data_IF_798045849828
#
_entry.id   IF_798045849828
#
_cell.length_a   1.000
_cell.length_b   1.000
_cell.length_c   1.000
_cell.angle_alpha   90.00
_cell.angle_beta   90.00
_cell.angle_gamma   90.00
#
_symmetry.space_group_name_H-M   'P 1'
#
loop_
_entity.id
_entity.type
_entity.pdbx_description
1 polymer ?
#
# COMPACT_ATOMS: atom_id res chain seq x y z
N UNK A 1 0.38 -33.05 -19.42
CA UNK A 1 -0.49 -33.13 -18.50
C UNK A 1 -0.24 -32.95 -17.37
N UNK A 2 -0.01 -31.49 -16.94
CA UNK A 2 -0.12 -31.29 -15.86
C UNK A 2 0.34 -29.41 -15.56
N UNK A 3 -0.31 -28.74 -16.25
CA UNK A 3 0.20 -27.36 -15.66
C UNK A 3 -0.54 -26.58 -15.35
N UNK A 4 -2.04 -27.44 -14.44
CA UNK A 4 -2.57 -26.44 -13.93
C UNK A 4 -2.60 -26.52 -12.25
N UNK A 5 -1.90 -27.61 -12.17
CA UNK A 5 -1.90 -27.09 -10.63
C UNK A 5 -0.89 -26.36 -9.54
N UNK A 6 -0.16 -25.54 -10.21
CA UNK A 6 0.37 -24.56 -9.91
C UNK A 6 -0.22 -23.01 -9.79
N UNK A 7 -1.33 -22.88 -10.02
CA UNK A 7 -2.18 -21.69 -9.91
C UNK A 7 -3.47 -22.19 -8.60
N UNK A 8 -3.39 -22.77 -7.97
CA UNK A 8 -3.74 -22.61 -6.08
C UNK A 8 -3.90 -21.16 -5.98
N UNK A 9 -4.79 -20.54 -6.03
CA UNK A 9 -4.97 -19.88 -5.07
C UNK A 9 -4.65 -19.83 -3.78
N UNK A 10 -3.88 -18.88 -3.19
CA UNK A 10 -2.97 -19.27 -1.12
C UNK A 10 -4.23 -19.40 -0.67
N UNK A 11 -4.22 -20.54 0.08
CA UNK A 11 -5.46 -20.85 1.26
C UNK A 11 -5.61 -19.91 2.44
N UNK A 12 -4.81 -19.00 2.15
CA UNK A 12 -6.12 -18.19 2.57
C UNK A 12 -5.84 -16.58 2.11
N UNK A 13 -7.54 -16.18 1.41
CA UNK A 13 -7.79 -15.52 1.08
C UNK A 13 -7.19 -13.82 1.21
N UNK A 14 -6.73 -13.59 2.11
CA UNK A 14 -6.23 -12.14 2.69
C UNK A 14 -4.67 -12.07 1.58
N UNK A 15 -4.55 -10.98 1.18
CA UNK A 15 -3.42 -10.68 -0.10
C UNK A 15 -2.34 -10.70 1.20
N UNK A 16 -1.92 -10.11 1.79
CA UNK A 16 -0.20 -10.22 2.51
C UNK A 16 -0.53 -10.92 3.54
N UNK A 17 -1.93 -11.95 4.20
CA UNK A 17 -1.29 -13.04 4.35
C UNK A 17 -1.00 -14.15 3.87
N UNK A 18 -2.00 -14.34 2.94
CA UNK A 18 -1.09 -14.95 1.82
C UNK A 18 0.12 -14.99 1.21
N UNK A 19 0.71 -14.18 1.11
CA UNK A 19 2.16 -14.14 0.70
C UNK A 19 3.06 -13.71 1.58
N UNK A 20 3.22 -13.37 3.07
CA UNK A 20 3.64 -13.48 4.20
C UNK A 20 3.43 -15.02 4.67
N UNK A 21 2.41 -15.02 4.70
CA UNK A 21 2.26 -16.35 6.04
C UNK A 21 2.48 -16.15 7.13
N UNK A 22 2.69 -17.07 8.21
CA UNK A 22 3.23 -17.23 9.57
C UNK A 22 3.98 -15.73 9.49
N UNK A 23 4.89 -15.19 8.87
CA UNK A 23 5.21 -13.27 9.18
C UNK A 23 4.46 -12.54 9.41
N UNK A 24 3.07 -13.09 8.69
CA UNK A 24 1.64 -11.71 9.01
C UNK A 24 1.23 -11.81 10.10
N UNK A 25 1.47 -12.72 11.52
CA UNK A 25 1.08 -12.95 12.78
C UNK A 25 1.91 -12.30 13.28
N UNK A 26 3.29 -11.55 13.13
CA UNK A 26 4.23 -10.61 13.97
C UNK A 26 4.16 -9.45 13.41
N UNK A 27 3.39 -9.18 12.92
CA UNK A 27 2.94 -7.69 12.23
C UNK A 27 2.31 -6.72 13.68
N UNK A 28 2.32 -5.93 14.02
CA UNK A 28 1.45 -5.08 14.94
C UNK A 28 -0.03 -5.36 14.91
N UNK A 29 -1.11 -5.11 15.84
CA UNK A 29 -2.12 -5.19 15.69
C UNK A 29 -3.17 -4.36 14.55
N UNK A 30 -2.60 -3.00 14.23
CA UNK A 30 -3.55 -2.51 13.58
C UNK A 30 -3.03 -2.32 12.29
N UNK A 31 -1.59 -2.72 11.93
CA UNK A 31 -1.39 -3.17 10.72
C UNK A 31 -2.49 -4.04 9.80
N UNK A 32 -1.76 -5.20 11.12
CA UNK A 32 -2.65 -6.68 10.54
C UNK A 32 -4.19 -6.35 10.42
N UNK A 33 -5.17 -5.47 10.91
CA UNK A 33 -6.34 -4.74 10.67
C UNK A 33 -6.43 -4.45 9.56
N UNK A 34 -6.00 -3.40 8.85
CA UNK A 34 -5.95 -2.98 7.38
C UNK A 34 -5.12 -3.92 6.31
N UNK A 35 -4.44 -4.79 6.77
CA UNK A 35 -3.83 -5.80 5.97
C UNK A 35 -4.90 -7.26 5.38
N UNK A 36 -5.73 -7.52 6.80
CA UNK A 36 -6.20 -8.76 7.28
C UNK A 36 -7.89 -8.14 6.60
N UNK A 37 -8.40 -7.83 6.01
CA UNK A 37 -9.77 -7.42 5.75
C UNK A 37 -10.10 -8.84 4.74
N UNK A 38 -11.26 -9.19 4.81
CA UNK A 38 -12.04 -9.86 4.04
C UNK A 38 -12.72 -9.40 3.01
N UNK A 39 -13.55 -8.42 3.04
CA UNK A 39 -14.21 -7.98 1.58
C UNK A 39 -13.95 -6.39 1.24
N UNK A 40 -13.88 -5.54 2.44
CA UNK A 40 -14.59 -3.87 2.50
C UNK A 40 -13.82 -3.95 3.53
N UNK A 41 -12.65 -2.99 3.57
CA UNK A 41 -12.34 -1.53 4.77
C UNK A 41 -12.73 -0.45 4.87
N UNK A 42 -12.66 0.36 5.73
CA UNK A 42 -13.07 1.63 5.17
C UNK A 42 -12.38 2.53 7.14
N UNK A 43 -11.25 2.97 6.64
CA UNK A 43 -10.19 3.82 8.00
C UNK A 43 -10.26 5.23 7.11
N UNK A 44 -10.58 5.91 8.64
CA UNK A 44 -10.32 7.85 8.68
C UNK A 44 -9.06 8.07 9.29
N UNK A 45 -8.47 9.15 9.05
CA UNK A 45 -7.14 9.59 9.68
C UNK A 45 -6.88 10.83 8.74
N UNK A 46 -5.95 11.36 9.59
CA UNK A 46 -5.03 12.17 9.40
C UNK A 46 -3.71 11.97 8.25
N UNK A 47 -3.23 13.11 7.71
CA UNK A 47 -2.10 12.76 7.09
C UNK A 47 -0.92 14.14 6.91
N UNK A 48 -0.23 13.98 6.65
CA UNK A 48 0.70 14.84 6.49
C UNK A 48 1.66 14.85 5.51
N UNK A 49 1.60 15.87 4.42
CA UNK A 49 1.81 15.46 2.94
C UNK A 49 2.98 16.45 2.79
N UNK A 50 4.41 16.12 1.95
CA UNK A 50 5.33 17.28 1.99
C UNK A 50 5.63 16.59 0.91
N UNK A 51 5.66 17.40 -0.52
CA UNK A 51 5.97 17.51 -2.11
C UNK A 51 8.18 17.62 -2.32
N UNK A 52 7.80 17.45 -3.15
CA UNK A 52 9.34 17.84 -3.83
C UNK A 52 9.55 19.11 -4.69
N UNK A 53 10.17 20.12 -4.36
CA UNK A 53 10.43 21.30 -4.88
C UNK A 53 11.07 21.23 -6.21
N UNK A 54 11.58 20.16 -6.51
CA UNK A 54 12.71 20.32 -8.03
C UNK A 54 11.13 20.21 -9.33
N UNK A 55 11.36 20.96 -10.41
CA UNK A 55 10.64 20.78 -11.64
C UNK A 55 10.26 19.27 -11.38
N UNK A 56 11.27 18.33 -11.94
CA UNK A 56 10.81 16.99 -12.06
C UNK A 56 10.07 16.52 -11.14
N UNK A 57 10.48 16.67 -10.29
CA UNK A 57 9.19 16.51 -8.58
C UNK A 57 7.81 16.84 -8.78
N UNK A 58 7.64 18.31 -9.43
CA UNK A 58 6.69 18.87 -9.86
C UNK A 58 6.17 18.06 -11.05
N UNK A 59 6.54 17.91 -12.08
CA UNK A 59 6.21 16.92 -13.12
C UNK A 59 5.65 15.78 -12.91
N UNK A 60 6.60 14.75 -11.96
CA UNK A 60 6.23 13.68 -12.09
C UNK A 60 4.48 14.02 -11.03
N UNK A 61 4.87 14.73 -10.18
CA UNK A 61 3.88 14.51 -9.56
C UNK A 61 2.31 15.04 -9.77
N UNK A 62 2.51 15.67 -10.80
CA UNK A 62 1.29 16.22 -11.91
C UNK A 62 0.87 14.73 -11.96
N UNK A 63 1.69 14.37 -13.26
CA UNK A 63 1.39 13.07 -14.19
C UNK A 63 0.34 11.96 -13.16
N UNK A 64 1.22 11.95 -12.30
CA UNK A 64 0.44 10.83 -11.18
C UNK A 64 -0.73 11.73 -10.17
N UNK A 65 -0.97 12.59 -10.29
CA UNK A 65 -2.01 13.44 -9.36
C UNK A 65 -2.07 13.37 -7.93
N UNK A 66 -0.39 13.34 -7.97
CA UNK A 66 -0.13 13.40 -6.33
C UNK A 66 -0.88 14.54 -5.57
N UNK A 67 -1.39 14.33 -4.00
CA UNK A 67 -2.28 15.40 -3.64
C UNK A 67 -0.95 16.46 -3.12
N UNK A 68 -1.46 17.85 -3.34
CA UNK A 68 -0.88 18.84 -2.88
C UNK A 68 -0.29 18.79 -1.23
N UNK A 69 0.75 19.53 -0.74
CA UNK A 69 1.86 19.37 0.30
C UNK A 69 0.54 19.87 0.69
N UNK A 70 0.53 19.57 2.25
CA UNK A 70 -0.46 20.08 3.05
C UNK A 70 -0.86 18.76 4.66
N UNK A 71 -1.67 19.61 5.64
CA UNK A 71 -2.27 18.92 6.67
C UNK A 71 -3.80 18.22 5.85
N UNK A 72 -3.89 17.24 6.11
CA UNK A 72 -4.86 16.36 5.88
C UNK A 72 -5.50 15.88 7.06
N UNK A 73 -6.82 16.70 7.66
CA UNK A 73 -6.73 15.93 9.03
C UNK A 73 -8.39 15.20 8.96
N UNK A 74 -8.62 14.56 7.90
CA UNK A 74 -9.94 14.04 7.27
C UNK A 74 -9.56 13.53 6.27
N UNK A 75 -8.40 12.95 6.04
CA UNK A 75 -8.19 11.44 5.37
C UNK A 75 -8.46 10.63 5.17
N UNK A 76 -9.01 9.68 4.37
CA UNK A 76 -9.26 8.06 4.91
C UNK A 76 -9.31 6.96 3.64
N UNK A 77 -8.75 6.07 4.01
CA UNK A 77 -8.60 4.91 3.84
C UNK A 77 -9.90 3.83 3.32
N UNK A 78 -10.02 3.50 1.84
CA UNK A 78 -11.30 2.52 1.61
C UNK A 78 -10.11 1.70 0.63
N UNK A 79 -10.64 0.06 1.63
CA UNK A 79 -9.91 -1.26 0.43
C UNK A 79 -10.97 -2.27 0.05
N UNK A 80 -10.96 -2.48 -0.96
CA UNK A 80 -11.68 -3.52 -1.55
C UNK A 80 -11.15 -3.89 -2.36
N UNK A 81 -12.14 -5.66 -1.40
CA UNK A 81 -11.11 -6.85 -2.39
C UNK A 81 -11.69 -7.61 -2.73
N UNK A 82 -11.45 -8.12 -4.42
CA UNK A 82 -11.96 -8.81 -5.22
C UNK A 82 -10.94 -10.07 -5.69
N UNK A 83 -11.42 -10.88 -6.57
CA UNK A 83 -11.34 -12.04 -6.78
C UNK A 83 -9.71 -12.37 -6.86
N UNK A 84 -8.65 -11.36 -7.54
CA UNK A 84 -7.84 -11.28 -8.27
C UNK A 84 -6.92 -10.11 -7.10
N UNK A 85 -7.04 -9.06 -6.31
CA UNK A 85 -6.54 -8.95 -5.24
C UNK A 85 -7.08 -7.52 -4.44
N UNK A 86 -6.73 -6.55 -4.23
CA UNK A 86 -7.18 -5.37 -3.51
C UNK A 86 -7.35 -4.15 -4.61
N UNK A 87 -7.96 -3.18 -4.37
CA UNK A 87 -8.17 -1.78 -4.43
C UNK A 87 -8.19 -1.11 -3.17
N UNK A 88 -7.16 0.11 -3.00
CA UNK A 88 -6.89 0.85 -2.59
C UNK A 88 -7.18 2.10 -3.09
N UNK A 89 -8.06 2.95 -2.27
CA UNK A 89 -8.70 4.19 -2.63
C UNK A 89 -8.30 5.07 -1.51
N UNK A 90 -7.47 5.80 -1.36
CA UNK A 90 -6.69 6.80 -0.44
C UNK A 90 -7.47 8.64 -0.96
N UNK A 91 -8.33 9.02 0.35
CA UNK A 91 -8.91 10.32 -0.15
C UNK A 91 -8.51 11.33 1.01
N UNK A 92 -7.73 12.21 -0.54
CA UNK A 92 -6.97 13.35 0.30
C UNK A 92 -7.88 15.01 0.38
N UNK A 93 -8.78 14.88 1.45
CA UNK A 93 -9.92 16.64 0.69
C UNK A 93 -9.91 16.12 -0.38
N UNK A 94 -10.85 16.02 -1.44
CA UNK A 94 -10.96 16.33 -2.66
C UNK A 94 -9.85 15.96 -3.82
N UNK A 95 -8.67 15.06 -3.45
CA UNK A 95 -7.96 14.54 -4.12
C UNK A 95 -7.70 13.03 -3.78
N UNK A 96 -7.87 12.18 -4.54
CA UNK A 96 -8.05 10.79 -4.57
C UNK A 96 -7.18 9.75 -5.40
N UNK A 97 -6.72 8.78 -4.77
CA UNK A 97 -5.35 7.93 -5.40
C UNK A 97 -5.71 6.64 -5.16
N UNK A 98 -5.67 5.87 -6.40
CA UNK A 98 -6.42 4.55 -6.50
C UNK A 98 -5.16 3.90 -7.17
N UNK A 99 -5.01 2.93 -6.22
CA UNK A 99 -4.45 1.93 -6.58
C UNK A 99 -4.70 0.13 -6.75
N UNK A 100 -4.08 -1.04 -7.24
CA UNK A 100 -4.38 -2.24 -6.92
C UNK A 100 -3.25 -3.20 -6.36
N UNK A 101 -3.54 -3.68 -5.58
CA UNK A 101 -2.62 -4.82 -5.11
C UNK A 101 -2.88 -5.76 -5.44
N UNK A 102 -2.06 -6.68 -6.08
CA UNK A 102 -1.72 -8.04 -6.44
C UNK A 102 -0.81 -9.07 -6.16
N UNK A 103 -1.87 -10.54 -5.69
CA UNK A 103 -0.33 -11.41 -5.56
C UNK A 103 0.43 -11.33 -6.57
N UNK A 104 1.88 -12.15 -6.19
CA UNK A 104 2.39 -12.45 -7.38
C UNK A 104 2.84 -13.40 -6.43
N UNK A 105 4.04 -14.53 -6.80
CA UNK A 105 4.80 -15.92 -6.67
C UNK A 105 4.21 -16.35 -5.10
N UNK A 106 3.45 -17.42 -4.76
CA UNK A 106 3.03 -17.61 -3.46
C UNK A 106 4.71 -18.01 -2.73
N UNK A 107 4.91 -17.34 -1.52
CA UNK A 107 5.74 -17.67 -0.96
C UNK A 107 6.79 -16.47 -1.25
N UNK A 108 7.09 -15.92 -2.10
CA UNK A 108 8.07 -14.54 -2.72
C UNK A 108 8.29 -13.56 -1.69
N UNK A 109 6.81 -13.25 -0.81
CA UNK A 109 6.79 -11.89 -0.06
C UNK A 109 6.65 -10.69 -0.95
N UNK A 110 6.59 -10.90 -2.02
CA UNK A 110 6.31 -9.53 -2.63
C UNK A 110 5.38 -9.32 -3.22
N UNK A 111 4.17 -8.47 -3.09
CA UNK A 111 2.90 -7.76 -3.44
C UNK A 111 3.22 -6.82 -4.95
N UNK A 112 2.49 -6.92 -5.48
CA UNK A 112 2.38 -6.01 -6.81
C UNK A 112 1.29 -4.59 -6.75
N UNK A 113 1.86 -3.97 -6.64
CA UNK A 113 1.04 -2.54 -6.79
C UNK A 113 0.96 -1.97 -8.22
N UNK A 114 0.24 -1.16 -9.04
CA UNK A 114 -0.20 -0.94 -9.92
C UNK A 114 -1.08 0.79 -9.74
N UNK A 115 -0.35 1.37 -10.16
CA UNK A 115 -0.50 2.48 -10.44
C UNK A 115 -0.51 3.76 -11.81
N UNK A 116 -1.81 3.50 -12.19
CA UNK A 116 -1.91 3.61 -13.52
C UNK A 116 -1.12 3.08 -14.68
N UNK A 117 -0.17 3.39 -14.97
CA UNK A 117 0.67 3.02 -16.50
C UNK A 117 2.00 2.02 -15.68
N UNK A 118 2.38 2.55 -14.36
CA UNK A 118 3.44 1.88 -13.77
C UNK A 118 2.67 0.88 -12.52
N UNK A 119 3.59 0.07 -12.70
CA UNK A 119 3.74 -1.14 -11.92
C UNK A 119 4.47 -1.59 -10.69
N UNK A 120 4.78 -1.52 -9.51
CA UNK A 120 5.84 -1.51 -8.35
C UNK A 120 5.71 -3.22 -7.94
N UNK A 121 6.97 -4.21 -8.22
CA UNK A 121 7.08 -5.01 -6.98
C UNK A 121 7.71 -4.67 -6.09
N UNK A 122 6.62 -4.89 -4.79
CA UNK A 122 7.17 -4.54 -3.33
C UNK A 122 7.68 -5.50 -2.54
N UNK A 123 8.61 -5.65 -1.87
CA UNK A 123 9.46 -7.10 -1.40
C UNK A 123 8.58 -6.51 0.08
N UNK A 124 8.01 -7.24 0.30
CA UNK A 124 7.07 -7.04 2.05
C UNK A 124 8.57 -7.72 3.48
N UNK A 125 8.23 -6.59 4.18
CA UNK A 125 9.41 -7.27 5.46
C UNK A 125 9.16 -6.96 6.99
N UNK A 126 9.43 -7.21 7.85
CA UNK A 126 8.59 -7.08 9.35
C UNK A 126 10.15 -7.08 9.97
N UNK A 127 10.13 -5.86 11.04
CA UNK A 127 10.97 -5.92 11.92
C UNK A 127 10.52 -6.24 12.96
N UNK A 128 11.71 -6.57 14.32
CA UNK A 128 11.26 -6.85 15.38
C UNK A 128 10.14 -6.38 15.82
N UNK A 129 9.90 -5.11 15.92
CA UNK A 129 8.73 -4.36 16.81
C UNK A 129 7.50 -4.80 15.93
N UNK A 130 7.38 -5.23 14.80
CA UNK A 130 5.87 -5.92 14.50
C UNK A 130 5.99 -4.39 13.17
N UNK A 131 6.78 -3.69 12.81
CA UNK A 131 6.46 -2.77 11.77
C UNK A 131 6.61 -3.18 10.54
N UNK A 132 6.09 -3.37 9.57
CA UNK A 132 5.73 -3.35 7.71
C UNK A 132 6.58 -3.12 7.46
N UNK A 133 7.80 -3.33 6.36
CA UNK A 133 8.33 -2.38 5.51
C UNK A 133 8.22 -2.97 4.19
N UNK A 134 8.33 -2.13 3.11
CA UNK A 134 7.99 -2.30 1.75
C UNK A 134 9.07 -1.76 0.90
N UNK A 135 9.76 -3.13 0.21
CA UNK A 135 10.82 -2.18 -0.83
C UNK A 135 10.67 -2.46 -2.27
N UNK A 136 10.81 -1.59 -2.97
CA UNK A 136 11.23 -1.80 -4.33
C UNK A 136 11.66 -2.79 -4.60
N UNK A 137 11.89 -3.85 -5.78
CA UNK A 137 12.32 -5.03 -5.74
C UNK A 137 12.50 -4.99 -7.45
N UNK A 138 11.10 -4.27 -7.96
CA UNK A 138 10.86 -4.72 -9.51
C UNK A 138 9.94 -3.14 -10.08
N UNK A 139 10.10 -2.99 -11.08
CA UNK A 139 9.24 -1.80 -11.88
C UNK A 139 9.14 -2.07 -12.93
N UNK A 140 8.22 -1.76 -13.58
CA UNK A 140 7.00 -2.30 -15.17
C UNK A 140 6.39 -0.94 -15.31
N UNK A 141 6.57 -0.06 -16.95
CA UNK A 141 6.65 1.24 -16.88
C UNK A 141 5.32 0.57 -18.42
N UNK A 142 4.13 0.61 -18.86
CA UNK A 142 3.61 -0.13 -19.90
C UNK A 142 3.73 -1.76 -19.87
N UNK A 143 3.94 -2.52 -18.95
CA UNK A 143 4.07 -3.72 -18.61
C UNK A 143 5.26 -4.10 -19.16
N UNK A 144 6.71 -2.90 -19.66
CA UNK A 144 7.94 -3.49 -20.15
C UNK A 144 8.78 -3.01 -18.37
N UNK A 145 9.78 -4.10 -18.48
CA UNK A 145 10.80 -4.14 -17.41
C UNK A 145 11.45 -2.49 -17.61
N UNK A 146 11.15 -1.94 -16.39
CA UNK A 146 11.54 -0.38 -16.52
C UNK A 146 13.30 -0.67 -16.00
N UNK A 147 14.28 0.06 -16.36
CA UNK A 147 15.68 -0.18 -15.80
C UNK A 147 15.97 0.42 -14.57
N UNK A 148 16.72 -0.34 -13.70
CA UNK A 148 16.94 0.25 -12.26
C UNK A 148 17.46 1.68 -11.86
N UNK A 149 18.13 2.29 -13.10
CA UNK A 149 18.47 3.55 -13.03
C UNK A 149 17.18 4.85 -12.70
N UNK A 150 16.02 4.41 -13.17
CA UNK A 150 15.15 4.64 -13.44
C UNK A 150 13.87 5.01 -11.96
N UNK A 151 14.49 3.47 -11.23
CA UNK A 151 13.22 3.39 -10.11
C UNK A 151 13.53 4.37 -9.25
N UNK A 152 12.57 4.81 -8.34
CA UNK A 152 12.31 5.27 -7.33
C UNK A 152 12.92 4.69 -6.25
N UNK A 153 13.30 5.52 -5.06
CA UNK A 153 13.52 5.19 -3.96
C UNK A 153 12.36 5.56 -2.74
N UNK A 154 11.93 4.20 -2.90
CA UNK A 154 10.62 4.02 -1.47
C UNK A 154 11.48 3.82 -0.28
N UNK A 155 11.19 4.28 0.81
CA UNK A 155 11.02 3.73 2.52
C UNK A 155 9.51 3.57 2.61
N UNK A 156 9.21 2.95 2.77
CA UNK A 156 7.54 2.63 3.56
C UNK A 156 7.47 2.12 5.02
N UNK A 157 7.12 2.47 5.69
CA UNK A 157 6.80 1.77 7.19
C UNK A 157 5.60 2.08 7.60
N UNK A 158 5.25 0.67 8.13
CA UNK A 158 3.61 1.11 8.46
C UNK A 158 3.67 -0.14 10.06
N UNK A 159 3.66 1.02 11.10
CA UNK A 159 3.78 0.41 12.13
C UNK A 159 1.98 0.41 13.38
N UNK A 160 1.94 -0.65 14.16
CA UNK A 160 1.17 -0.38 15.59
C UNK A 160 1.36 0.75 16.26
N UNK A 161 0.88 1.82 16.47
CA UNK A 161 1.46 3.08 17.34
C UNK A 161 0.04 3.17 18.75
N UNK A 162 0.00 3.46 19.68
CA UNK A 162 -1.00 3.31 20.40
C UNK A 162 -2.71 3.57 20.21
N UNK A 163 -2.63 1.96 19.69
CA UNK A 163 -3.77 1.09 18.71
C UNK A 163 -4.12 1.84 17.79
N UNK A 164 -3.31 2.75 17.22
CA UNK A 164 -3.48 3.43 15.91
C UNK A 164 -2.65 2.74 14.64
N UNK A 165 -2.93 2.43 13.48
CA UNK A 165 -2.37 2.36 12.33
C UNK A 165 -1.94 3.89 11.53
N UNK A 166 -0.24 3.76 11.67
CA UNK A 166 0.45 4.74 11.65
C UNK A 166 1.24 4.47 10.15
N UNK A 167 1.20 5.35 8.93
CA UNK A 167 2.32 4.99 8.01
C UNK A 167 3.22 6.32 7.57
N UNK A 168 4.47 5.72 7.06
CA UNK A 168 5.33 6.52 6.72
C UNK A 168 5.85 6.31 5.86
N UNK A 169 5.35 6.70 4.28
CA UNK A 169 6.00 6.39 3.36
C UNK A 169 6.68 7.55 2.47
N UNK A 170 8.00 7.60 2.04
CA UNK A 170 9.05 8.18 1.81
C UNK A 170 8.99 7.88 -0.02
N UNK A 171 8.75 8.56 -0.74
CA UNK A 171 9.04 8.15 -2.18
C UNK A 171 10.05 9.15 -2.89
N UNK A 172 11.53 9.31 -3.24
CA UNK A 172 12.51 10.12 -3.75
C UNK A 172 12.55 9.18 -5.21
N UNK A 173 13.16 10.50 -6.10
CA UNK A 173 12.76 10.30 -7.34
C UNK A 173 14.49 9.24 -8.01
N UNK A 174 14.68 8.78 -8.42
CA UNK A 174 16.43 8.64 -9.16
C UNK A 174 16.80 9.58 -8.53
N UNK A 175 18.37 9.17 -7.84
CA UNK A 175 19.05 10.54 -7.87
C UNK A 175 18.54 11.32 -6.39
N UNK A 176 17.74 10.57 -5.50
CA UNK A 176 17.19 10.84 -4.54
C UNK A 176 16.73 12.33 -4.33
N UNK A 177 16.22 12.60 -5.48
CA UNK A 177 15.47 13.85 -5.32
C UNK A 177 13.93 13.63 -4.71
N UNK A 178 13.73 14.10 -3.56
CA UNK A 178 12.36 14.01 -3.42
C UNK A 178 11.31 14.32 -3.69
N UNK A 179 10.56 13.08 -4.09
CA UNK A 179 9.14 13.65 -4.55
C UNK A 179 7.75 13.93 -3.97
N UNK A 180 7.31 12.94 -2.65
CA UNK A 180 6.39 12.99 -1.88
C UNK A 180 6.92 12.05 -1.16
N UNK A 181 6.32 12.58 0.69
CA UNK A 181 6.18 11.92 1.76
C UNK A 181 4.89 11.89 2.31
N UNK A 182 4.76 10.92 2.77
CA UNK A 182 3.09 10.71 3.68
C UNK A 182 3.91 10.33 5.01
N UNK A 183 3.17 11.24 5.82
CA UNK A 183 3.05 10.81 7.35
C UNK A 183 2.07 10.80 7.88
N UNK A 184 1.31 9.67 8.58
CA UNK A 184 -0.25 9.96 8.63
C UNK A 184 -0.58 8.58 9.60
N UNK A 185 -1.53 8.55 10.50
CA UNK A 185 -2.43 8.06 11.15
C UNK A 185 -3.54 7.77 11.27
N UNK A 186 -4.00 6.07 10.80
CA UNK A 186 -5.31 6.54 10.94
C UNK A 186 -6.22 5.07 12.11
N UNK A 187 -6.90 5.54 12.45
CA UNK A 187 -8.13 5.12 13.54
C UNK A 187 -8.27 3.49 13.07
N UNK A 188 -8.32 3.05 14.40
CA UNK A 188 -8.14 1.46 14.03
C UNK A 188 -9.74 1.38 13.70
N UNK A 189 -9.78 0.36 12.95
CA UNK A 189 -11.28 -0.03 12.03
C UNK A 189 -11.85 -0.37 13.48
N UNK A 190 -13.31 0.10 13.40
CA UNK A 190 -14.13 -0.41 13.94
C UNK A 190 -14.97 -1.13 12.19
N UNK A 191 -14.87 -2.86 12.40
CA UNK A 191 -16.03 -3.22 11.49
C UNK A 191 -16.93 -2.95 10.56
N UNK A 192 -16.76 -2.60 9.15
CA UNK A 192 -17.30 -2.09 8.15
C UNK A 192 -18.76 -3.70 8.46
N UNK A 193 -18.94 -4.44 9.39
CA UNK A 193 -19.29 -5.27 9.37
C UNK A 193 -20.64 -5.42 10.49
N UNK A 194 -20.82 -4.38 10.70
CA UNK A 194 -22.18 -4.44 11.86
C UNK A 194 -23.17 -3.47 11.60
N UNK A 195 -23.42 -2.80 10.59
CA UNK A 195 -23.99 -1.68 10.00
C UNK A 195 -25.22 -2.67 9.18
N UNK A 196 -25.80 -3.75 9.77
CA UNK A 196 -26.59 -4.31 8.90
C UNK A 196 -27.95 -4.83 9.93
N UNK A 197 -28.26 -4.52 10.89
CA UNK A 197 -29.44 -4.66 12.07
C UNK A 197 -29.70 -3.68 13.12
N UNK A 198 -30.23 -2.40 12.49
CA UNK A 198 -31.34 -2.04 13.27
C UNK A 198 -32.67 -1.94 12.53
N UNK A 199 -33.85 -1.72 12.43
CA UNK A 199 -34.89 -1.49 11.98
C UNK A 199 -35.42 -1.78 10.97
#
# INVERSE_FOLDING_TARGET
MTILSDFAPPRDRRLLKGLMGRSFERLGGAVRDVHGIEQIGYWRGLCQVKRGGTLLSKLVGWFFHFPPAGFYPRMSVTVLRDRIGEVWMRGFGGHDIKTRLLPTRPGARIVRESFGLVEFDLKTGVKEDGTLTLDVVGMRTLGIPTPRLLWPHLKAEEAHEDGWFRFDIRIDLPWRAPLIHYLGWLEGSAAAGKAGRAI
#
